data_IF_308102799420
#
_entry.id   IF_308102799420
#
_cell.length_a   1.000
_cell.length_b   1.000
_cell.length_c   1.000
_cell.angle_alpha   90.00
_cell.angle_beta   90.00
_cell.angle_gamma   90.00
#
_symmetry.space_group_name_H-M   'P 1'
#
loop_
_entity.id
_entity.type
_entity.pdbx_description
1 polymer ?
#
# COMPACT_ATOMS: atom_id res chain seq x y z
N UNK A 1 56.32 -0.84 24.84
CA UNK A 1 56.35 -1.68 23.26
C UNK A 1 54.56 -1.37 23.24
N UNK A 2 54.21 -0.35 22.89
CA UNK A 2 52.56 -0.10 22.33
C UNK A 2 52.28 -0.10 20.55
N UNK A 3 51.75 -0.94 20.15
CA UNK A 3 51.07 -1.53 18.94
C UNK A 3 49.97 -0.66 18.23
N UNK A 4 49.72 0.49 18.46
CA UNK A 4 49.12 1.32 17.72
C UNK A 4 48.24 0.77 16.09
N UNK A 5 48.14 -0.46 15.97
CA UNK A 5 47.60 -0.48 15.01
C UNK A 5 46.22 0.74 14.57
N UNK A 6 46.81 2.19 13.41
CA UNK A 6 45.95 2.94 12.78
C UNK A 6 45.46 2.36 11.83
N UNK A 7 44.35 2.35 11.71
CA UNK A 7 43.36 1.57 10.49
C UNK A 7 43.71 2.94 9.40
N UNK A 8 43.84 3.22 7.93
CA UNK A 8 43.73 4.08 6.98
C UNK A 8 42.18 4.61 7.05
N UNK A 9 42.16 5.54 7.12
CA UNK A 9 40.58 6.78 7.02
C UNK A 9 40.45 6.28 6.05
N UNK A 10 39.65 5.82 4.70
CA UNK A 10 39.59 6.14 3.52
C UNK A 10 38.22 7.21 3.60
N UNK A 11 38.97 8.12 3.19
CA UNK A 11 37.83 9.43 2.70
C UNK A 11 36.94 8.69 1.58
N UNK A 12 36.12 8.73 1.54
CA UNK A 12 35.54 8.34 0.38
C UNK A 12 34.74 9.88 0.06
N UNK A 13 35.13 10.03 -1.04
CA UNK A 13 34.55 11.80 -1.79
C UNK A 13 33.01 11.35 -2.19
N UNK A 14 32.30 11.68 -0.97
CA UNK A 14 30.64 11.32 -1.13
C UNK A 14 30.66 12.30 -2.88
N UNK A 15 30.32 12.09 -4.20
CA UNK A 15 29.95 12.25 -5.20
C UNK A 15 28.43 12.67 -4.97
N UNK A 16 28.11 13.76 -4.94
CA UNK A 16 26.72 14.25 -4.97
C UNK A 16 25.81 13.63 -5.81
N UNK A 17 25.60 12.28 -5.42
CA UNK A 17 24.04 11.59 -5.78
C UNK A 17 23.35 12.75 -6.53
N UNK A 18 22.76 12.79 -7.83
CA UNK A 18 21.51 13.29 -7.60
C UNK A 18 20.15 12.54 -6.61
N UNK A 19 19.45 13.50 -6.29
CA UNK A 19 18.64 12.83 -5.56
C UNK A 19 17.23 13.91 -5.85
N UNK A 20 16.48 12.69 -6.58
CA UNK A 20 15.13 12.33 -6.94
C UNK A 20 14.47 13.58 -5.88
N UNK A 21 13.79 14.79 -6.80
CA UNK A 21 13.17 15.87 -6.17
C UNK A 21 11.76 15.19 -5.13
N UNK A 22 11.49 15.05 -4.09
CA UNK A 22 9.77 14.95 -3.59
C UNK A 22 8.40 15.16 -4.28
N UNK A 23 8.18 13.99 -3.90
CA UNK A 23 6.48 13.85 -5.36
C UNK A 23 6.03 15.03 -4.91
N UNK A 24 6.14 16.48 -3.62
CA UNK A 24 5.00 16.86 -3.46
C UNK A 24 5.43 17.94 -4.54
N UNK A 25 7.13 18.79 -4.52
CA UNK A 25 7.83 19.14 -5.76
C UNK A 25 7.27 19.12 -6.94
N UNK A 26 7.47 17.80 -7.48
CA UNK A 26 6.85 17.07 -9.07
C UNK A 26 5.26 17.42 -9.00
N UNK A 27 4.67 17.37 -8.31
CA UNK A 27 3.19 18.12 -8.68
C UNK A 27 3.10 19.72 -8.49
N UNK A 28 4.21 20.66 -7.74
CA UNK A 28 4.31 21.84 -7.87
C UNK A 28 4.72 22.03 -9.29
N UNK A 29 5.69 21.19 -9.87
CA UNK A 29 6.34 21.59 -10.99
C UNK A 29 5.21 21.51 -12.48
N UNK A 30 4.71 19.94 -12.06
CA UNK A 30 3.33 19.81 -13.05
C UNK A 30 2.42 20.96 -13.03
N UNK A 31 2.24 21.69 -11.93
CA UNK A 31 1.14 22.94 -11.38
C UNK A 31 1.41 24.01 -11.96
N UNK A 32 2.78 24.26 -12.20
CA UNK A 32 3.11 25.25 -12.63
C UNK A 32 3.52 25.44 -14.23
N UNK A 33 3.62 24.26 -14.55
CA UNK A 33 3.61 23.33 -16.50
C UNK A 33 2.16 23.68 -16.74
N UNK A 34 0.88 23.18 -16.24
CA UNK A 34 -0.07 23.06 -16.51
C UNK A 34 -0.95 24.91 -15.97
N UNK A 35 -0.68 25.40 -16.00
CA UNK A 35 -0.49 26.82 -15.52
C UNK A 35 0.15 27.78 -16.70
N UNK A 36 0.81 27.33 -17.00
CA UNK A 36 1.44 27.89 -18.57
C UNK A 36 0.67 27.02 -19.76
N UNK A 37 0.54 26.27 -19.82
CA UNK A 37 -0.51 25.59 -20.82
C UNK A 37 -1.84 26.02 -21.04
N UNK A 38 -2.13 26.88 -19.52
CA UNK A 38 -3.84 27.20 -20.10
C UNK A 38 -3.59 28.93 -20.76
N UNK A 39 -2.40 28.93 -21.02
CA UNK A 39 -2.64 30.31 -21.82
C UNK A 39 -2.14 30.02 -22.75
N UNK A 40 -1.56 28.62 -23.53
CA UNK A 40 -1.17 28.29 -24.60
C UNK A 40 -2.32 27.64 -25.57
N UNK A 41 -2.79 26.71 -24.77
CA UNK A 41 -3.90 25.54 -25.13
C UNK A 41 -5.42 26.12 -24.81
N UNK A 42 -6.31 26.00 -26.11
CA UNK A 42 -7.73 26.66 -26.00
C UNK A 42 -8.41 25.35 -25.18
N UNK A 43 -9.39 25.86 -24.18
CA UNK A 43 -10.04 24.80 -23.67
C UNK A 43 -10.84 24.16 -24.51
N UNK A 44 -11.40 22.70 -24.31
CA UNK A 44 -11.52 21.44 -25.49
C UNK A 44 -12.53 20.50 -24.57
N UNK A 45 -13.44 19.97 -25.06
CA UNK A 45 -14.06 19.28 -23.98
C UNK A 45 -14.39 17.78 -25.43
N UNK A 46 -14.53 16.24 -24.64
CA UNK A 46 -15.49 15.93 -25.76
C UNK A 46 -16.96 15.28 -25.29
N UNK A 47 -17.97 15.10 -25.79
CA UNK A 47 -19.16 14.29 -25.18
C UNK A 47 -18.64 13.47 -25.24
N UNK A 48 -19.90 12.74 -23.59
CA UNK A 48 -20.10 12.00 -23.44
C UNK A 48 -21.15 11.21 -23.65
N UNK A 49 -20.98 10.19 -24.49
CA UNK A 49 -22.10 9.17 -24.55
C UNK A 49 -22.52 8.35 -23.68
N UNK A 50 -24.13 7.81 -23.33
CA UNK A 50 -24.14 6.52 -22.15
C UNK A 50 -24.48 5.30 -23.56
N UNK A 51 -23.32 4.38 -23.35
CA UNK A 51 -23.46 2.83 -24.05
C UNK A 51 -24.00 2.07 -22.92
N UNK A 52 -25.01 1.60 -23.55
CA UNK A 52 -25.72 0.33 -23.18
C UNK A 52 -25.32 -1.13 -23.03
N UNK A 53 -24.37 -1.43 -22.37
CA UNK A 53 -23.97 -3.22 -22.31
C UNK A 53 -24.65 -4.02 -21.93
N UNK A 54 -25.29 -5.26 -22.36
CA UNK A 54 -25.84 -6.16 -21.96
C UNK A 54 -24.11 -7.52 -20.87
N UNK A 55 -24.62 -7.41 -19.47
CA UNK A 55 -23.97 -8.26 -18.89
C UNK A 55 -24.83 -8.84 -17.79
N UNK A 56 -24.73 -10.76 -17.73
CA UNK A 56 -25.41 -10.83 -16.95
C UNK A 56 -26.96 -10.77 -17.70
N UNK A 57 -27.44 -10.84 -18.24
CA UNK A 57 -28.86 -10.40 -18.79
C UNK A 57 -29.78 -9.33 -18.41
N UNK A 58 -28.90 -8.12 -17.83
CA UNK A 58 -29.16 -7.20 -16.96
C UNK A 58 -28.61 -5.61 -18.32
N UNK A 59 -29.18 -4.83 -18.34
CA UNK A 59 -28.72 -3.62 -19.56
C UNK A 59 -28.22 -2.54 -18.23
N UNK A 60 -26.73 -2.78 -18.20
CA UNK A 60 -25.82 -2.11 -17.40
C UNK A 60 -25.54 -0.63 -18.97
N UNK A 61 -25.63 0.41 -18.26
CA UNK A 61 -25.10 1.38 -18.95
C UNK A 61 -23.95 2.43 -18.42
N UNK A 62 -23.07 2.41 -19.32
CA UNK A 62 -22.05 3.18 -18.65
C UNK A 62 -21.53 5.05 -19.56
N UNK A 63 -20.96 5.80 -19.05
CA UNK A 63 -20.64 7.21 -20.08
C UNK A 63 -19.96 6.66 -20.19
N UNK A 64 -19.10 6.86 -21.57
CA UNK A 64 -18.03 6.65 -22.60
C UNK A 64 -17.86 7.93 -23.34
N UNK A 65 -16.59 8.20 -23.06
CA UNK A 65 -16.32 9.53 -24.37
C UNK A 65 -16.28 8.84 -25.39
N UNK A 66 -16.53 9.94 -26.36
CA UNK A 66 -16.77 9.94 -27.45
C UNK A 66 -15.99 10.35 -28.41
N UNK A 67 -14.38 9.70 -29.21
CA UNK A 67 -13.62 10.13 -29.50
C UNK A 67 -13.00 11.02 -30.35
N UNK A 68 -14.73 10.93 -31.50
CA UNK A 68 -15.08 11.57 -32.70
C UNK A 68 -16.06 13.11 -32.47
N UNK A 69 -16.19 13.78 -31.00
CA UNK A 69 -17.02 14.09 -30.40
C UNK A 69 -15.75 15.58 -29.82
N UNK A 70 -14.67 15.69 -30.54
CA UNK A 70 -13.94 16.69 -29.71
C UNK A 70 -14.22 18.20 -30.12
N UNK A 71 -14.80 19.21 -29.59
CA UNK A 71 -14.85 20.45 -30.09
C UNK A 71 -14.19 21.40 -29.28
N UNK A 72 -13.70 22.55 -29.54
CA UNK A 72 -13.40 23.70 -29.03
C UNK A 72 -14.21 24.50 -28.29
N UNK A 73 -14.13 24.77 -26.67
CA UNK A 73 -14.47 25.85 -26.48
C UNK A 73 -14.43 27.42 -26.95
N UNK A 74 -15.61 27.79 -27.61
CA UNK A 74 -15.91 29.20 -28.51
C UNK A 74 -16.52 30.49 -27.55
N UNK A 75 -16.21 31.38 -27.18
CA UNK A 75 -17.08 32.24 -26.44
C UNK A 75 -18.19 32.58 -27.46
N UNK A 76 -19.45 34.02 -26.98
CA UNK A 76 -20.28 34.39 -27.51
C UNK A 76 -19.94 35.28 -29.01
N UNK A 77 -18.83 35.30 -29.18
CA UNK A 77 -18.07 36.08 -30.30
C UNK A 77 -17.46 35.08 -31.39
N UNK A 78 -17.43 33.98 -30.78
CA UNK A 78 -16.57 32.65 -32.18
C UNK A 78 -14.83 32.59 -31.68
N UNK A 79 -14.69 33.08 -30.59
CA UNK A 79 -13.24 32.83 -29.87
C UNK A 79 -12.76 32.01 -29.45
N UNK A 80 -11.71 31.57 -29.35
CA UNK A 80 -11.59 30.41 -28.58
C UNK A 80 -11.26 30.85 -26.90
N UNK A 81 -11.64 29.85 -26.49
CA UNK A 81 -11.53 30.07 -24.90
C UNK A 81 -10.15 29.89 -24.03
N UNK A 82 -9.87 30.60 -23.45
CA UNK A 82 -8.71 29.75 -22.52
C UNK A 82 -9.10 30.28 -21.31
N UNK A 83 -8.98 28.98 -20.48
CA UNK A 83 -9.12 29.39 -18.85
C UNK A 83 -7.99 29.36 -18.50
N UNK A 84 -7.57 30.80 -18.57
CA UNK A 84 -6.12 31.22 -17.83
C UNK A 84 -6.12 31.19 -16.36
N UNK A 85 -5.03 30.32 -15.54
CA UNK A 85 -4.94 30.01 -14.24
C UNK A 85 -4.09 31.27 -14.19
N UNK A 86 -4.09 32.04 -13.09
CA UNK A 86 -3.78 33.21 -12.12
C UNK A 86 -2.52 32.38 -11.35
N UNK A 87 -1.75 33.24 -10.70
CA UNK A 87 -0.82 33.01 -9.76
C UNK A 87 -1.84 32.84 -8.13
N UNK A 88 -2.88 33.40 -8.13
CA UNK A 88 -3.70 33.16 -6.86
C UNK A 88 -5.17 33.76 -7.77
N UNK A 89 -6.33 33.17 -7.26
CA UNK A 89 -7.98 32.99 -7.84
C UNK A 89 -8.50 33.27 -6.22
N UNK A 90 -9.96 34.11 -6.18
CA UNK A 90 -10.67 34.56 -5.36
C UNK A 90 -11.65 34.08 -5.51
N UNK A 91 -13.20 33.76 -4.65
CA UNK A 91 -14.16 33.68 -5.05
C UNK A 91 -14.65 32.37 -5.03
N UNK A 92 -13.19 31.09 -5.27
CA UNK A 92 -13.27 29.57 -5.00
C UNK A 92 -12.72 29.34 -6.90
N UNK A 93 -12.35 29.79 -7.20
CA UNK A 93 -11.53 29.98 -8.66
C UNK A 93 -10.06 29.28 -8.01
N UNK A 94 -9.45 28.40 -9.17
CA UNK A 94 -8.39 27.74 -8.91
C UNK A 94 -7.12 28.80 -9.82
N UNK A 95 -5.91 29.16 -8.87
CA UNK A 95 -4.65 29.68 -8.75
C UNK A 95 -3.49 28.97 -8.62
N UNK A 96 -2.75 28.48 -8.89
CA UNK A 96 -1.50 28.30 -8.97
C UNK A 96 -0.57 28.17 -7.20
N UNK A 97 -1.28 29.26 -6.56
CA UNK A 97 -0.64 29.22 -5.39
C UNK A 97 -1.73 28.63 -4.09
N UNK A 98 -3.17 28.87 -4.87
CA UNK A 98 -4.00 28.34 -3.36
C UNK A 98 -4.75 26.66 -4.07
N UNK A 99 -4.20 26.48 -5.48
CA UNK A 99 -4.36 25.06 -6.06
C UNK A 99 -4.51 23.96 -4.78
N UNK A 100 -3.37 23.71 -4.13
CA UNK A 100 -3.26 22.79 -2.92
C UNK A 100 -4.47 22.37 -1.98
N UNK A 101 -4.91 24.01 -1.51
CA UNK A 101 -6.16 24.22 -0.60
C UNK A 101 -7.34 23.31 -1.18
N UNK A 102 -7.59 24.21 -2.49
CA UNK A 102 -9.12 24.09 -3.36
C UNK A 102 -8.87 22.73 -3.50
N UNK A 103 -7.65 21.97 -3.79
CA UNK A 103 -7.77 20.36 -4.35
C UNK A 103 -8.04 19.53 -2.85
N UNK A 104 -7.50 19.90 -1.96
CA UNK A 104 -7.66 19.30 -0.32
C UNK A 104 -9.19 19.68 0.09
N UNK A 105 -10.07 20.13 0.00
CA UNK A 105 -10.95 20.59 0.17
C UNK A 105 -12.28 20.13 -0.82
N UNK A 106 -11.61 19.90 -1.97
CA UNK A 106 -12.51 19.23 -3.15
C UNK A 106 -12.97 18.42 -3.15
N UNK A 107 -14.80 17.92 -3.51
CA UNK A 107 -15.19 17.12 -3.42
C UNK A 107 -16.63 16.35 -2.18
N UNK A 108 -16.98 15.70 -1.95
CA UNK A 108 -17.29 15.25 -0.87
C UNK A 108 -16.84 14.19 0.06
N UNK A 109 -17.99 13.56 0.84
CA UNK A 109 -17.55 12.56 1.39
C UNK A 109 -17.98 11.08 0.61
N UNK A 110 -18.54 11.18 -0.66
CA UNK A 110 -18.89 10.29 -1.33
C UNK A 110 -17.67 10.31 -2.64
N UNK A 111 -16.48 11.12 -2.42
CA UNK A 111 -15.52 11.41 -3.70
C UNK A 111 -14.92 12.43 -4.03
N UNK A 112 -13.58 12.42 -5.19
CA UNK A 112 -12.53 13.37 -4.86
C UNK A 112 -11.83 13.23 -3.86
N UNK A 113 -11.44 14.41 -3.59
CA UNK A 113 -9.83 14.30 -2.37
C UNK A 113 -10.52 14.41 -1.08
N UNK A 114 -11.44 15.53 -0.87
CA UNK A 114 -11.17 14.89 0.58
C UNK A 114 -12.18 13.89 1.00
N UNK A 115 -13.30 13.33 0.34
CA UNK A 115 -13.66 12.03 0.60
C UNK A 115 -12.40 10.90 0.49
N UNK A 116 -11.35 10.51 0.10
CA UNK A 116 -10.72 9.80 -0.11
C UNK A 116 -9.16 10.10 0.82
N UNK A 117 -9.16 11.20 0.86
CA UNK A 117 -8.29 11.89 2.47
C UNK A 117 -8.77 11.12 3.56
N UNK A 118 -9.94 11.56 3.75
CA UNK A 118 -10.66 10.92 5.05
C UNK A 118 -10.75 9.36 5.17
N UNK A 119 -10.94 8.90 4.32
CA UNK A 119 -10.69 7.72 3.64
C UNK A 119 -9.34 6.51 4.50
N UNK A 120 -8.85 7.32 3.77
CA UNK A 120 -7.18 6.68 3.91
C UNK A 120 -7.14 7.34 5.45
N UNK A 121 -6.91 8.18 6.31
CA UNK A 121 -6.99 8.55 7.41
C UNK A 121 -7.42 7.37 8.82
N UNK A 122 -9.17 7.25 8.23
CA UNK A 122 -9.76 6.59 9.12
C UNK A 122 -8.95 4.38 8.82
N UNK A 123 -8.83 4.27 7.30
CA UNK A 123 -8.37 3.06 7.16
C UNK A 123 -6.68 2.59 7.81
N UNK A 124 -6.03 3.95 7.64
CA UNK A 124 -4.77 3.97 8.51
C UNK A 124 -4.31 4.00 9.59
N UNK A 125 -5.89 4.67 10.45
CA UNK A 125 -6.16 4.43 11.67
C UNK A 125 -6.53 3.42 12.31
N UNK A 126 -7.14 2.66 11.88
CA UNK A 126 -7.81 1.13 12.17
C UNK A 126 -6.31 -0.29 12.00
N UNK A 127 -6.37 0.13 10.57
CA UNK A 127 -4.89 -0.81 11.01
C UNK A 127 -3.80 -0.37 11.71
N UNK A 128 -3.84 0.88 12.03
CA UNK A 128 -2.89 1.20 13.13
C UNK A 128 -2.74 0.43 14.44
N UNK A 129 -4.29 0.55 14.86
CA UNK A 129 -4.88 -0.33 16.24
C UNK A 129 -4.44 -2.20 15.93
N UNK A 130 -4.78 -2.22 14.58
CA UNK A 130 -4.40 -3.55 14.38
C UNK A 130 -3.08 -4.29 14.71
N UNK A 131 -2.09 -3.27 13.74
CA UNK A 131 -0.85 -3.47 14.25
C UNK A 131 -0.05 -3.40 15.83
N UNK A 132 -0.50 -2.33 16.41
CA UNK A 132 -0.66 -1.86 17.96
C UNK A 132 -0.83 -3.39 18.54
N UNK A 133 -1.53 -4.24 18.25
CA UNK A 133 -1.54 -5.52 18.81
C UNK A 133 -0.30 -6.95 18.77
N UNK A 134 0.13 -6.21 17.77
CA UNK A 134 1.40 -7.26 17.64
C UNK A 134 0.70 -8.78 17.07
N UNK A 135 -0.18 -8.99 17.23
CA UNK A 135 -1.30 -10.07 16.33
C UNK A 135 -0.55 -10.85 15.29
N UNK A 136 -0.43 -9.66 14.31
CA UNK A 136 0.16 -10.32 12.92
C UNK A 136 1.43 -10.57 12.83
N UNK A 137 2.37 -10.05 13.51
CA UNK A 137 3.90 -10.65 14.17
C UNK A 137 3.89 -11.85 14.55
N UNK A 138 2.80 -12.18 15.88
CA UNK A 138 2.75 -13.12 16.60
C UNK A 138 2.27 -14.04 15.68
N UNK A 139 1.46 -14.26 14.69
CA UNK A 139 0.66 -15.05 13.84
C UNK A 139 1.88 -15.65 12.91
N UNK A 140 2.69 -14.57 12.39
CA UNK A 140 3.78 -15.35 11.37
C UNK A 140 4.86 -15.77 12.08
N UNK A 141 5.35 -15.75 13.43
CA UNK A 141 5.93 -16.67 14.14
C UNK A 141 5.21 -17.73 14.47
N UNK A 142 4.18 -17.89 14.91
CA UNK A 142 3.09 -19.21 14.61
C UNK A 142 3.64 -19.87 14.20
N UNK A 143 2.75 -19.69 12.81
CA UNK A 143 2.98 -20.24 11.56
C UNK A 143 4.48 -20.54 10.87
N UNK A 144 5.26 -19.86 11.14
CA UNK A 144 6.73 -20.58 11.37
C UNK A 144 6.99 -21.53 12.18
N UNK A 145 6.59 -21.48 13.38
CA UNK A 145 6.50 -22.97 14.35
C UNK A 145 6.20 -24.05 13.88
N UNK A 146 4.45 -23.82 13.64
CA UNK A 146 3.97 -24.90 12.84
C UNK A 146 4.27 -25.21 11.77
N UNK A 147 5.11 -24.97 10.82
CA UNK A 147 5.92 -24.95 9.70
C UNK A 147 7.07 -25.91 9.73
N UNK A 148 7.82 -25.27 11.06
CA UNK A 148 9.10 -26.74 11.31
C UNK A 148 9.22 -28.25 11.48
N UNK A 149 10.08 -28.66 10.41
CA UNK A 149 9.54 -29.98 10.13
C UNK A 149 9.12 -30.18 8.29
N UNK A 150 8.79 -29.42 7.87
CA UNK A 150 8.30 -29.53 6.69
C UNK A 150 8.84 -27.97 5.58
N UNK A 151 10.22 -28.32 5.55
CA UNK A 151 11.25 -27.42 5.21
C UNK A 151 10.91 -26.64 3.77
N UNK A 152 10.25 -27.63 2.83
CA UNK A 152 9.58 -27.49 1.49
C UNK A 152 8.57 -26.52 1.35
N UNK A 153 7.74 -26.67 2.14
CA UNK A 153 6.33 -25.70 2.41
C UNK A 153 6.67 -24.69 2.91
N UNK A 154 7.50 -24.06 3.57
CA UNK A 154 8.00 -22.88 4.39
C UNK A 154 8.46 -21.86 3.34
N UNK A 155 9.08 -22.15 2.53
CA UNK A 155 8.73 -20.99 1.46
C UNK A 155 7.33 -20.47 0.52
N UNK A 156 6.50 -21.60 -0.06
CA UNK A 156 5.59 -21.33 -0.49
C UNK A 156 4.74 -20.91 1.04
N UNK A 157 4.43 -20.63 1.68
CA UNK A 157 3.69 -20.42 3.10
C UNK A 157 4.36 -18.84 3.02
N UNK A 158 5.24 -18.57 3.58
CA UNK A 158 5.76 -16.91 3.88
C UNK A 158 5.43 -16.47 2.72
N UNK A 159 6.02 -16.70 1.57
CA UNK A 159 5.72 -16.26 0.00
C UNK A 159 4.26 -15.62 -0.15
N UNK A 160 3.36 -16.38 0.04
CA UNK A 160 2.00 -16.45 -0.12
C UNK A 160 1.34 -15.36 0.67
N UNK A 161 2.23 -15.59 2.58
CA UNK A 161 1.50 -14.65 3.31
C UNK A 161 1.96 -13.04 3.28
N UNK A 162 3.14 -13.04 2.99
CA UNK A 162 3.53 -11.57 2.69
C UNK A 162 3.46 -10.65 1.48
N UNK A 163 3.09 -11.85 -0.08
CA UNK A 163 2.34 -11.68 -1.00
C UNK A 163 1.11 -11.05 -1.04
N UNK A 164 0.16 -11.56 -0.04
CA UNK A 164 -0.99 -11.61 0.05
C UNK A 164 -0.92 -10.12 1.33
N UNK A 165 -0.29 -10.06 2.16
CA UNK A 165 0.12 -8.37 3.19
C UNK A 165 -0.19 -7.49 2.48
N UNK A 166 1.14 -7.36 1.27
CA UNK A 166 1.30 -6.71 0.14
C UNK A 166 0.18 -6.25 -1.02
N UNK A 167 -0.94 -7.18 -0.86
CA UNK A 167 -2.12 -7.11 -1.88
C UNK A 167 -3.25 -6.48 -1.05
N UNK A 168 -3.61 -6.67 0.06
CA UNK A 168 -4.69 -6.62 0.72
C UNK A 168 -4.19 -5.21 1.87
N UNK A 169 -3.11 -5.80 2.87
CA UNK A 169 -2.65 -4.32 3.90
C UNK A 169 -1.86 -3.31 3.14
N UNK A 170 -0.68 -3.81 2.27
CA UNK A 170 0.46 -2.89 2.02
C UNK A 170 1.57 -2.87 2.46
N UNK A 171 1.51 -3.66 3.48
CA UNK A 171 2.61 -4.02 4.35
C UNK A 171 3.74 -4.14 4.05
N UNK A 172 4.65 -3.06 3.15
CA UNK A 172 5.72 -2.78 2.76
C UNK A 172 6.90 -2.77 4.15
N UNK A 173 6.71 -2.06 4.91
CA UNK A 173 7.92 -1.56 5.86
C UNK A 173 8.18 -2.47 6.83
N UNK A 174 7.22 -3.03 7.35
CA UNK A 174 7.11 -4.37 8.28
C UNK A 174 7.85 -5.72 7.91
N UNK A 175 7.69 -5.65 6.14
CA UNK A 175 8.45 -7.01 5.55
C UNK A 175 9.91 -6.93 5.89
N UNK A 176 10.92 -5.51 6.15
CA UNK A 176 12.06 -5.34 6.66
C UNK A 176 12.42 -5.96 7.93
N UNK A 177 11.28 -6.00 9.04
CA UNK A 177 11.46 -6.06 10.24
C UNK A 177 11.36 -7.60 10.25
N UNK A 178 10.43 -8.17 9.93
CA UNK A 178 10.37 -9.77 9.39
C UNK A 178 11.37 -10.13 8.81
N UNK A 179 12.21 -9.69 7.82
CA UNK A 179 13.35 -10.44 7.31
C UNK A 179 14.42 -10.56 8.16
N UNK A 180 14.41 -9.69 9.38
CA UNK A 180 15.62 -9.52 10.27
C UNK A 180 15.30 -10.72 11.29
N UNK A 181 14.14 -10.81 11.97
CA UNK A 181 13.50 -11.88 12.58
C UNK A 181 13.57 -13.41 11.57
N UNK A 182 13.48 -13.33 10.46
CA UNK A 182 13.26 -14.85 10.21
C UNK A 182 14.93 -15.41 9.29
N UNK A 183 15.53 -14.46 9.06
CA UNK A 183 16.84 -14.57 8.44
C UNK A 183 17.88 -15.83 9.16
N UNK A 184 17.33 -15.56 10.94
CA UNK A 184 18.50 -16.81 11.75
C UNK A 184 18.00 -18.36 11.11
N UNK A 185 16.69 -18.19 11.22
CA UNK A 185 15.72 -19.44 10.98
C UNK A 185 16.06 -19.89 9.84
N UNK A 186 15.85 -18.87 8.71
CA UNK A 186 16.02 -19.66 7.29
C UNK A 186 17.28 -20.14 7.18
N UNK A 187 18.61 -19.97 7.66
CA UNK A 187 19.67 -19.90 7.47
C UNK A 187 20.15 -21.14 8.28
N UNK A 188 19.18 -21.46 9.41
CA UNK A 188 19.53 -22.76 10.17
C UNK A 188 18.90 -24.09 8.94
N UNK A 189 17.70 -23.77 8.38
CA UNK A 189 17.26 -24.41 7.02
C UNK A 189 17.53 -25.41 5.97
N UNK A 190 19.31 -24.54 5.79
CA UNK A 190 19.91 -24.55 5.03
C UNK A 190 19.60 -23.60 3.70
N UNK A 191 18.99 -22.92 3.58
CA UNK A 191 18.84 -21.69 2.97
C UNK A 191 19.39 -20.31 3.30
N UNK A 192 19.35 -19.43 2.56
CA UNK A 192 20.37 -17.79 3.12
C UNK A 192 19.48 -16.93 3.07
N UNK A 193 19.92 -15.72 3.81
CA UNK A 193 19.57 -14.16 3.59
C UNK A 193 18.93 -13.84 2.46
N UNK A 194 19.35 -14.07 1.35
CA UNK A 194 19.08 -14.17 0.37
C UNK A 194 17.35 -14.63 -0.32
N UNK A 195 16.90 -15.88 0.00
CA UNK A 195 15.94 -16.45 0.33
C UNK A 195 15.34 -15.85 1.21
N UNK A 196 15.75 -15.20 2.15
CA UNK A 196 14.63 -14.64 3.21
C UNK A 196 14.35 -13.59 3.17
N UNK A 197 14.95 -12.98 2.32
CA UNK A 197 14.46 -11.53 1.65
C UNK A 197 13.42 -11.74 0.18
N UNK A 198 13.76 -12.84 -0.65
CA UNK A 198 12.58 -13.02 -1.54
C UNK A 198 11.35 -13.67 -0.69
N UNK A 199 11.27 -13.86 0.19
CA UNK A 199 10.04 -14.44 0.80
C UNK A 199 9.14 -13.60 1.73
N UNK A 200 10.05 -12.59 2.22
CA UNK A 200 9.68 -11.33 2.65
C UNK A 200 9.35 -10.44 2.26
N UNK A 201 10.67 -9.46 1.76
CA UNK A 201 10.42 -7.84 0.97
C UNK A 201 9.98 -8.40 -0.33
N UNK A 202 10.64 -9.39 -1.63
CA UNK A 202 10.13 -9.37 -2.79
C UNK A 202 8.49 -9.57 -2.63
N UNK A 203 8.25 -10.90 -1.78
CA UNK A 203 6.86 -11.38 -1.78
C UNK A 203 6.11 -10.07 -1.91
N UNK A 204 6.37 -9.20 -0.75
CA UNK A 204 5.04 -8.45 -0.28
C UNK A 204 5.48 -6.97 -1.18
N UNK A 205 6.26 -6.52 -1.94
CA UNK A 205 6.25 -5.97 -3.42
C UNK A 205 5.34 -6.31 -4.58
N UNK A 206 5.88 -7.78 -4.71
CA UNK A 206 4.89 -8.16 -5.51
C UNK A 206 3.10 -8.25 -5.53
N UNK A 207 3.04 -8.10 -4.00
CA UNK A 207 1.88 -8.87 -3.70
C UNK A 207 0.94 -6.80 -4.14
N UNK A 208 1.77 -5.91 -3.49
CA UNK A 208 1.60 -4.63 -3.85
C UNK A 208 0.97 -4.28 -4.77
N UNK A 209 2.34 -4.44 -5.94
CA UNK A 209 2.35 -3.84 -7.44
C UNK A 209 1.13 -4.65 -8.40
N UNK A 210 0.67 -5.67 -7.65
CA UNK A 210 -0.60 -6.55 -7.97
C UNK A 210 -1.80 -6.81 -7.53
N UNK A 211 -1.72 -5.99 -6.85
CA UNK A 211 -2.71 -5.51 -5.38
C UNK A 211 -4.00 -5.76 -6.26
N UNK A 212 -5.18 -5.60 -5.55
CA UNK A 212 -6.96 -5.62 -5.95
C UNK A 212 -7.25 -4.54 -5.49
N UNK A 213 -7.39 -4.80 -4.06
CA UNK A 213 -7.33 -4.56 -2.67
C UNK A 213 -7.14 -3.01 -1.73
N UNK A 214 -5.74 -3.10 -2.02
CA UNK A 214 -4.58 -2.36 -0.85
C UNK A 214 -4.85 -0.90 -0.85
N UNK A 215 -5.23 -0.57 0.19
CA UNK A 215 -6.16 1.13 0.20
C UNK A 215 -5.11 1.84 -0.12
N UNK A 216 -3.83 1.47 0.19
CA UNK A 216 -2.26 2.84 -0.32
C UNK A 216 -2.05 2.92 -1.45
N UNK A 217 -2.45 1.99 -2.32
CA UNK A 217 -1.88 1.74 -3.95
C UNK A 217 -3.60 2.11 -4.71
N UNK A 218 -4.23 0.98 -4.76
CA UNK A 218 -5.20 0.74 -5.55
C UNK A 218 -6.19 1.69 -5.81
N UNK A 219 -6.67 1.57 -4.36
CA UNK A 219 -7.86 2.67 -3.86
C UNK A 219 -7.71 4.12 -4.15
N UNK A 220 -6.25 4.47 -3.59
CA UNK A 220 -6.04 6.13 -4.01
C UNK A 220 -6.00 6.22 -5.13
N UNK A 221 -5.30 5.38 -5.90
CA UNK A 221 -5.21 5.57 -7.66
C UNK A 221 -6.91 5.41 -8.00
N UNK A 222 -7.98 4.53 -7.93
CA UNK A 222 -9.09 4.64 -7.91
C UNK A 222 -9.67 5.48 -8.12
N UNK A 223 -9.75 6.27 -6.74
CA UNK A 223 -10.17 7.14 -6.30
C UNK A 223 -9.94 8.73 -6.78
N UNK A 224 -8.43 8.93 -7.27
CA UNK A 224 -7.94 9.51 -7.75
C UNK A 224 -8.55 9.95 -9.56
N UNK A 225 -8.89 8.86 -10.23
CA UNK A 225 -8.99 8.52 -11.21
C UNK A 225 -10.85 8.56 -11.42
N UNK A 226 -11.44 8.61 -10.52
CA UNK A 226 -13.01 8.91 -10.63
C UNK A 226 -13.81 7.81 -10.53
N UNK A 227 -13.24 6.45 -10.55
CA UNK A 227 -13.62 4.86 -11.05
C UNK A 227 -14.22 4.26 -9.44
N UNK A 228 -14.46 3.41 -9.76
CA UNK A 228 -15.33 2.67 -8.69
C UNK A 228 -14.08 1.96 -7.74
N UNK A 229 -13.97 1.69 -6.46
CA UNK A 229 -12.85 1.31 -5.19
C UNK A 229 -13.16 -0.46 -5.72
N UNK A 230 -12.16 -1.29 -5.87
CA UNK A 230 -12.24 -2.50 -6.47
C UNK A 230 -12.50 -2.86 -7.69
N UNK A 231 -12.98 -1.89 -8.76
CA UNK A 231 -12.93 -1.88 -10.34
C UNK A 231 -11.81 -2.87 -10.67
N UNK A 232 -12.59 -3.90 -11.62
CA UNK A 232 -11.11 -4.60 -12.35
C UNK A 232 -10.59 -5.84 -10.78
N UNK A 233 -11.28 -6.00 -9.79
CA UNK A 233 -10.54 -6.69 -8.80
C UNK A 233 -10.30 -8.24 -9.71
N UNK A 234 -11.50 -8.31 -10.04
CA UNK A 234 -11.47 -10.06 -10.52
C UNK A 234 -9.73 -10.20 -11.85
N UNK A 235 -9.28 -9.28 -12.49
CA UNK A 235 -8.29 -9.37 -13.04
C UNK A 235 -6.66 -9.26 -12.48
N UNK A 236 -7.02 -8.34 -11.21
CA UNK A 236 -6.48 -7.78 -10.57
C UNK A 236 -5.79 -9.11 -9.66
N UNK A 237 -6.78 -9.78 -9.17
CA UNK A 237 -6.47 -11.26 -8.51
C UNK A 237 -5.94 -12.41 -9.60
N UNK A 238 -6.48 -12.29 -10.78
CA UNK A 238 -5.29 -13.05 -11.39
C UNK A 238 -4.32 -12.96 -11.68
N UNK A 239 -3.83 -11.60 -12.02
CA UNK A 239 -2.37 -11.32 -11.78
C UNK A 239 -1.83 -11.68 -10.30
N UNK A 240 -1.91 -11.05 -9.50
CA UNK A 240 -1.83 -11.17 -8.21
C UNK A 240 -1.44 -12.97 -7.94
N UNK A 241 -2.28 -14.03 -7.79
CA UNK A 241 -2.25 -15.19 -8.57
C UNK A 241 -0.80 -15.75 -9.59
N UNK A 242 -1.09 -15.38 -10.71
CA UNK A 242 -0.19 -15.70 -11.49
C UNK A 242 1.93 -15.20 -11.18
N UNK A 243 1.65 -13.68 -10.60
CA UNK A 243 2.50 -13.19 -10.12
C UNK A 243 3.40 -13.48 -9.21
N UNK A 244 2.86 -14.34 -8.07
CA UNK A 244 3.25 -14.59 -7.02
C UNK A 244 3.03 -16.19 -7.48
N UNK A 245 2.55 -17.70 -7.80
CA UNK A 245 3.19 -18.81 -8.22
C UNK A 245 4.60 -18.34 -9.03
N UNK A 246 4.60 -17.42 -9.75
CA UNK A 246 6.11 -17.21 -10.14
C UNK A 246 6.98 -16.97 -9.62
N UNK A 247 6.47 -16.15 -8.59
CA UNK A 247 7.62 -15.59 -7.98
C UNK A 247 7.92 -17.04 -6.58
N UNK A 248 7.11 -17.65 -6.12
CA UNK A 248 6.87 -18.77 -5.32
C UNK A 248 7.92 -20.09 -6.15
N UNK A 249 7.78 -20.05 -7.83
CA UNK A 249 8.40 -21.14 -8.42
C UNK A 249 9.95 -20.72 -8.50
N UNK A 250 9.56 -19.21 -8.77
CA UNK A 250 11.68 -18.53 -8.87
C UNK A 250 12.01 -19.01 -7.39
N UNK A 251 12.04 -18.73 -6.47
CA UNK A 251 12.36 -18.67 -5.48
C UNK A 251 12.71 -19.87 -4.55
N UNK A 252 11.59 -21.19 -4.89
CA UNK A 252 11.63 -22.30 -4.68
C UNK A 252 13.00 -23.38 -4.95
N UNK A 253 12.97 -22.57 -6.86
CA UNK A 253 14.25 -23.11 -7.53
C UNK A 253 15.54 -22.31 -6.86
N UNK A 254 15.54 -21.29 -6.88
CA UNK A 254 16.61 -20.71 -6.14
C UNK A 254 17.68 -21.68 -5.06
N UNK A 255 16.19 -21.48 -3.84
CA UNK A 255 16.66 -21.91 -2.58
C UNK A 255 16.96 -23.48 -2.66
N UNK A 256 16.29 -24.48 -3.45
CA UNK A 256 16.64 -25.40 -3.57
C UNK A 256 18.42 -26.25 -4.12
N UNK A 257 18.67 -25.26 -4.82
CA UNK A 257 19.95 -24.90 -5.66
C UNK A 257 20.99 -24.54 -4.70
N UNK A 258 20.65 -23.38 -3.42
CA UNK A 258 21.55 -22.81 -2.33
C UNK A 258 21.87 -24.34 -1.44
N UNK A 259 20.53 -24.94 -0.99
CA UNK A 259 20.22 -26.24 0.16
C UNK A 259 21.62 -27.06 -0.62
N UNK A 260 21.62 -27.62 -2.10
CA UNK A 260 21.84 -28.74 -2.33
C UNK A 260 23.76 -28.15 -2.52
N UNK A 261 23.92 -26.67 -2.54
CA UNK A 261 25.44 -26.45 -2.85
C UNK A 261 25.51 -24.79 -2.34
N UNK A 262 25.99 -24.97 -0.72
CA UNK A 262 25.80 -23.91 -0.15
C UNK A 262 26.92 -22.87 -0.75
N UNK A 263 27.84 -23.51 -1.24
CA UNK A 263 28.87 -22.75 -1.70
C UNK A 263 28.69 -21.34 -3.00
N UNK A 264 27.24 -21.44 -3.70
CA UNK A 264 26.60 -20.93 -4.79
C UNK A 264 26.14 -19.62 -3.89
N UNK A 265 25.84 -19.46 -2.41
CA UNK A 265 24.98 -18.26 -2.21
C UNK A 265 26.13 -17.19 -1.65
N UNK A 266 25.66 -15.88 -2.23
CA UNK A 266 26.34 -14.54 -2.01
C UNK A 266 26.42 -14.14 -0.91
N UNK A 267 25.46 -14.49 0.09
CA UNK A 267 25.09 -14.20 1.44
C UNK A 267 25.45 -15.25 2.13
N UNK A 268 26.82 -16.10 1.68
CA UNK A 268 27.33 -17.35 2.62
C UNK A 268 28.12 -16.56 3.76
N UNK A 269 28.72 -15.20 3.54
CA UNK A 269 29.91 -14.76 4.17
C UNK A 269 29.14 -13.97 5.34
N UNK A 270 28.25 -12.83 4.99
CA UNK A 270 27.44 -12.50 5.82
C UNK A 270 26.20 -13.00 6.83
N UNK A 271 26.13 -14.31 5.76
CA UNK A 271 24.70 -15.11 6.96
C UNK A 271 26.02 -16.03 7.62
N UNK A 272 27.10 -15.99 8.05
CA UNK A 272 28.11 -16.73 8.98
C UNK A 272 27.40 -16.32 10.18
N UNK A 273 27.03 -15.28 10.69
CA UNK A 273 26.90 -14.71 11.88
C UNK A 273 25.39 -15.53 12.42
N UNK A 274 24.65 -15.43 11.87
CA UNK A 274 23.26 -15.86 12.07
C UNK A 274 23.43 -18.01 12.57
N UNK A 275 24.54 -18.27 11.63
CA UNK A 275 24.82 -19.54 12.00
C UNK A 275 25.45 -19.74 13.10
N UNK A 276 26.07 -19.26 13.88
CA UNK A 276 27.34 -18.56 14.99
C UNK A 276 26.09 -18.15 16.05
N UNK A 277 25.39 -17.97 16.01
CA UNK A 277 23.95 -17.23 16.96
C UNK A 277 23.43 -18.92 17.83
N UNK A 278 23.14 -18.49 18.87
CA UNK A 278 22.57 -19.50 19.75
C UNK A 278 20.46 -18.84 19.02
N UNK A 279 20.12 -19.57 18.78
CA UNK A 279 18.16 -19.23 18.97
C UNK A 279 17.95 -18.97 20.04
N UNK A 280 17.92 -17.01 20.10
CA UNK A 280 16.75 -17.02 20.81
C UNK A 280 15.35 -17.72 20.71
N UNK A 281 14.75 -18.31 21.26
CA UNK A 281 13.63 -19.10 21.21
C UNK A 281 12.56 -17.94 21.38
N UNK A 282 12.39 -16.96 20.38
CA UNK A 282 11.33 -16.00 20.46
C UNK A 282 10.03 -16.55 20.42
N UNK A 283 9.87 -17.69 21.50
CA UNK A 283 8.30 -18.62 21.65
C UNK A 283 7.24 -17.44 20.85
N UNK A 284 5.87 -17.67 19.86
CA UNK A 284 5.22 -17.44 19.50
C UNK A 284 4.04 -17.24 20.76
N UNK A 285 4.16 -15.87 21.38
CA UNK A 285 2.74 -15.57 22.38
C UNK A 285 1.24 -15.31 21.73
N UNK A 286 1.40 -16.49 22.17
CA UNK A 286 -0.21 -16.77 20.78
C UNK A 286 -1.58 -17.50 22.21
N UNK A 287 -2.32 -16.30 21.62
CA UNK A 287 -3.62 -16.52 23.10
C UNK A 287 -4.60 -16.85 21.95
N UNK A 288 -6.14 -16.36 22.42
CA UNK A 288 -7.55 -16.40 21.89
C UNK A 288 -7.51 -15.16 21.66
N UNK A 289 -7.22 -14.05 21.91
CA UNK A 289 -7.14 -12.75 21.03
C UNK A 289 -6.40 -12.41 20.36
N UNK A 290 -5.03 -13.31 19.91
CA UNK A 290 -4.60 -12.96 18.58
C UNK A 290 -5.65 -13.54 17.65
N UNK A 291 -6.29 -14.83 18.06
CA UNK A 291 -6.61 -15.78 17.41
C UNK A 291 -8.29 -14.56 16.60
N UNK A 292 -8.95 -14.34 17.77
CA UNK A 292 -9.95 -12.79 17.80
C UNK A 292 -9.57 -11.67 16.36
N UNK A 293 -8.49 -11.71 17.10
CA UNK A 293 -7.96 -10.50 16.22
C UNK A 293 -7.75 -10.67 14.53
N UNK A 294 -7.73 -11.86 14.22
CA UNK A 294 -7.16 -12.26 12.88
C UNK A 294 -8.74 -12.68 12.27
N UNK A 295 -9.76 -13.35 13.35
CA UNK A 295 -11.05 -13.44 12.25
C UNK A 295 -11.38 -12.02 12.24
N UNK A 296 -11.52 -10.84 13.37
CA UNK A 296 -12.24 -9.75 13.15
C UNK A 296 -11.59 -9.34 11.46
N UNK A 297 -9.90 -9.19 11.27
CA UNK A 297 -9.65 -8.62 10.28
C UNK A 297 -9.79 -9.41 8.54
N UNK A 298 -10.05 -11.10 9.00
CA UNK A 298 -10.46 -12.16 7.64
C UNK A 298 -11.97 -11.49 7.54
N UNK A 299 -12.83 -11.17 8.76
CA UNK A 299 -14.22 -10.88 8.49
C UNK A 299 -14.61 -9.90 8.00
N UNK A 300 -14.08 -8.95 8.03
CA UNK A 300 -14.00 -7.60 7.83
C UNK A 300 -13.51 -7.26 6.34
N UNK A 301 -12.54 -7.92 5.88
CA UNK A 301 -12.36 -8.00 4.89
C UNK A 301 -13.16 -8.65 3.78
N UNK A 302 -13.90 -9.99 4.31
CA UNK A 302 -15.05 -10.72 3.50
C UNK A 302 -15.94 -9.91 3.38
N UNK A 303 -16.51 -9.04 4.73
CA UNK A 303 -17.40 -8.33 4.63
C UNK A 303 -17.43 -7.19 3.43
N UNK A 304 -16.49 -6.26 3.48
CA UNK A 304 -15.80 -5.44 2.40
C UNK A 304 -15.85 -5.69 1.32
N UNK A 305 -15.02 -6.59 0.66
CA UNK A 305 -15.40 -7.50 -0.67
C UNK A 305 -17.37 -7.76 -0.61
N UNK A 306 -17.92 -8.88 0.03
CA UNK A 306 -19.38 -8.50 -0.12
C UNK A 306 -20.41 -7.31 -0.47
N UNK A 307 -19.33 -6.46 0.51
CA UNK A 307 -20.41 -5.05 0.52
C UNK A 307 -20.32 -4.38 -1.11
N UNK A 308 -19.09 -4.22 -1.54
CA UNK A 308 -18.84 -3.88 -2.75
C UNK A 308 -19.61 -4.68 -3.84
N UNK A 309 -19.03 -6.08 -3.80
CA UNK A 309 -20.08 -6.99 -4.98
C UNK A 309 -21.49 -6.74 -4.74
N UNK A 310 -22.08 -6.76 -3.45
CA UNK A 310 -23.38 -7.36 -3.67
C UNK A 310 -24.24 -6.09 -3.42
N UNK A 311 -23.74 -5.11 -3.24
CA UNK A 311 -24.42 -3.77 -2.68
C UNK A 311 -23.81 -2.55 -3.07
N UNK A 312 -22.90 -2.50 -4.37
CA UNK A 312 -22.16 -1.94 -4.65
C UNK A 312 -21.39 -0.09 -3.81
N UNK A 313 -21.19 -0.70 -2.55
CA UNK A 313 -20.49 -0.26 -1.59
C UNK A 313 -20.14 1.20 -1.70
N UNK A 314 -19.49 2.01 -1.44
CA UNK A 314 -18.48 2.63 -2.09
C UNK A 314 -17.58 3.59 -0.44
N UNK A 315 -17.06 4.55 -0.83
CA UNK A 315 -15.94 4.74 0.21
C UNK A 315 -16.22 4.98 1.59
N UNK A 316 -17.74 5.89 1.83
CA UNK A 316 -18.29 6.06 3.29
C UNK A 316 -18.56 5.16 4.48
N UNK A 317 -19.24 4.12 3.10
CA UNK A 317 -19.59 2.76 3.53
C UNK A 317 -18.40 1.58 4.37
N UNK A 318 -17.21 1.68 2.89
CA UNK A 318 -16.25 0.71 3.08
C UNK A 318 -14.99 1.48 4.30
N UNK A 319 -15.27 2.73 4.52
CA UNK A 319 -14.71 3.28 5.52
C UNK A 319 -14.99 3.01 6.97
N UNK A 320 -16.16 2.75 7.10
CA UNK A 320 -17.26 2.50 8.26
C UNK A 320 -16.69 1.20 8.61
N UNK A 321 -17.10 0.29 7.43
CA UNK A 321 -16.45 -1.12 8.02
C UNK A 321 -14.75 -1.07 8.86
N UNK A 322 -13.98 -0.84 8.06
CA UNK A 322 -12.63 -0.48 8.52
C UNK A 322 -12.42 0.04 9.75
N UNK A 323 -13.26 1.10 10.05
CA UNK A 323 -13.25 1.36 11.65
C UNK A 323 -13.86 0.92 12.47
N UNK A 324 -15.22 0.28 12.18
CA UNK A 324 -15.90 -0.67 13.31
C UNK A 324 -15.20 -1.97 13.04
N UNK A 325 -13.73 -2.65 12.15
CA UNK A 325 -12.64 -3.67 12.80
C UNK A 325 -11.55 -2.99 13.48
N UNK A 326 -11.38 -1.57 13.51
CA UNK A 326 -10.13 -1.33 14.06
C UNK A 326 -10.84 -1.12 15.81
N UNK A 327 -12.08 -0.80 16.09
CA UNK A 327 -12.59 -0.35 17.14
C UNK A 327 -13.20 -1.88 17.66
N UNK A 328 -13.36 -2.59 17.01
CA UNK A 328 -13.41 -4.36 17.67
C UNK A 328 -12.29 -4.66 17.95
N UNK A 329 -11.59 -4.51 17.24
CA UNK A 329 -9.60 -4.77 17.36
C UNK A 329 -9.45 -3.98 18.89
N UNK A 330 -9.55 -2.87 18.89
CA UNK A 330 -9.25 -2.23 20.23
C UNK A 330 -10.11 -2.75 21.30
N UNK A 331 -11.28 -3.63 21.41
CA UNK A 331 -12.07 -3.65 22.74
C UNK A 331 -10.87 -5.30 22.90
N UNK A 332 -10.79 -6.21 21.69
CA UNK A 332 -10.03 -7.39 22.05
C UNK A 332 -8.73 -7.24 22.41
N UNK A 333 -7.73 -6.18 21.78
CA UNK A 333 -6.55 -6.10 22.28
C UNK A 333 -6.83 -5.02 23.58
N UNK A 334 -7.38 -4.97 24.17
CA UNK A 334 -7.36 -4.32 25.68
C UNK A 334 -7.87 -5.15 26.36
N UNK A 335 -9.11 -6.11 26.17
CA UNK A 335 -9.83 -7.30 27.48
C UNK A 335 -8.49 -8.01 27.38
N UNK A 336 -7.90 -8.73 26.32
CA UNK A 336 -6.90 -9.67 26.14
C UNK A 336 -5.50 -9.31 26.29
N UNK A 337 -5.25 -7.88 26.95
CA UNK A 337 -4.18 -7.00 26.97
C UNK A 337 -2.88 -7.12 26.13
N UNK A 338 -3.33 -7.72 24.99
CA UNK A 338 -2.41 -7.77 23.50
C UNK A 338 -1.22 -6.85 23.58
N UNK A 339 -0.24 -7.43 23.53
CA UNK A 339 1.06 -6.85 23.79
C UNK A 339 0.68 -5.32 24.65
N UNK A 340 0.17 -5.81 26.22
CA UNK A 340 0.30 -4.87 26.88
C UNK A 340 -1.14 -3.57 26.82
N UNK A 341 -1.89 -3.55 25.21
CA UNK A 341 -2.31 -2.64 25.00
C UNK A 341 -3.60 -2.21 26.19
N UNK A 342 -3.69 -1.17 26.65
CA UNK A 342 -4.91 0.18 26.89
C UNK A 342 -5.74 0.51 26.25
N UNK A 343 -6.87 1.31 26.63
CA UNK A 343 -8.04 1.80 25.85
C UNK A 343 -7.47 3.52 25.13
N UNK A 344 -6.13 3.53 25.77
CA UNK A 344 -5.68 5.08 25.37
C UNK A 344 -4.29 4.45 24.61
N UNK A 345 -3.94 3.45 24.80
CA UNK A 345 -3.17 2.83 23.66
C UNK A 345 -3.49 3.05 22.24
N UNK A 346 -4.73 2.15 22.25
CA UNK A 346 -5.75 2.07 20.71
C UNK A 346 -5.91 3.23 20.16
N UNK A 347 -6.17 4.56 20.99
CA UNK A 347 -6.40 5.45 20.72
C UNK A 347 -5.45 6.48 19.89
N UNK A 348 -3.69 5.76 20.92
CA UNK A 348 -2.97 6.41 20.27
C UNK A 348 -1.89 5.74 19.11
N UNK A 349 -2.06 4.22 18.67
CA UNK A 349 -2.05 3.79 17.67
C UNK A 349 -3.23 4.04 16.62
N UNK A 350 -4.38 4.29 16.54
CA UNK A 350 -5.14 5.21 15.60
C UNK A 350 -4.63 6.23 15.25
N UNK A 351 -4.54 7.13 15.54
CA UNK A 351 -3.55 8.59 15.47
C UNK A 351 -2.44 8.33 15.14
N UNK A 352 -1.52 7.33 15.12
CA UNK A 352 -0.06 7.29 14.76
C UNK A 352 -0.37 6.78 13.58
N UNK A 353 -1.26 5.22 13.16
CA UNK A 353 -1.69 4.71 12.04
C UNK A 353 -2.21 5.79 11.00
N UNK A 354 -3.19 6.52 11.52
CA UNK A 354 -3.41 7.36 10.71
C UNK A 354 -2.42 8.95 9.93
N UNK A 355 -1.59 9.37 10.71
CA UNK A 355 -0.82 9.86 10.32
C UNK A 355 0.59 9.50 9.22
N UNK A 356 0.46 7.80 9.07
CA UNK A 356 1.48 7.76 8.29
C UNK A 356 0.70 8.06 6.78
N UNK A 357 -0.61 7.88 6.60
CA UNK A 357 -1.49 8.43 6.16
C UNK A 357 -1.56 10.24 5.38
N UNK A 358 -1.07 10.53 6.28
CA UNK A 358 -1.07 11.93 5.87
C UNK A 358 -0.59 12.87 4.70
N UNK A 359 0.97 12.02 4.49
CA UNK A 359 2.03 12.51 3.16
C UNK A 359 1.12 11.97 1.69
N UNK A 360 0.38 10.81 2.00
CA UNK A 360 -0.20 10.60 0.77
C UNK A 360 -1.61 11.03 0.44
N UNK A 361 -2.35 11.43 1.67
CA UNK A 361 -3.49 12.05 1.71
C UNK A 361 -2.98 13.71 0.81
N UNK A 362 -1.94 14.14 1.28
CA UNK A 362 -1.71 15.89 1.36
C UNK A 362 -1.18 15.57 -0.43
N UNK A 363 -0.51 14.58 -0.94
CA UNK A 363 -0.40 14.44 -2.32
C UNK A 363 -2.33 14.45 -3.52
N UNK A 364 -2.41 13.75 -2.81
CA UNK A 364 -3.91 13.10 -3.37
C UNK A 364 -4.72 14.42 -3.43
N UNK A 365 -4.56 15.67 -2.01
CA UNK A 365 -5.49 17.10 -2.45
C UNK A 365 -4.46 18.05 -3.44
N UNK A 366 -3.36 18.12 -3.32
CA UNK A 366 -2.39 18.67 -4.54
C UNK A 366 -2.79 18.39 -5.79
N UNK A 367 -2.93 16.93 -6.10
CA UNK A 367 -2.84 16.29 -7.46
C UNK A 367 -4.01 16.86 -8.07
N UNK A 368 -5.09 16.78 -7.25
CA UNK A 368 -6.96 17.24 -7.22
C UNK A 368 -7.23 18.43 -7.74
N UNK A 369 -6.03 19.64 -6.47
CA UNK A 369 -5.94 20.86 -7.19
C UNK A 369 -5.56 21.12 -8.91
N UNK A 370 -4.59 20.24 -9.18
CA UNK A 370 -4.23 20.36 -10.44
C UNK A 370 -5.03 19.95 -11.85
N UNK A 371 -5.78 18.88 -11.08
CA UNK A 371 -6.82 18.25 -12.10
C UNK A 371 -8.61 19.41 -12.19
#
# INVERSE_FOLDING_TARGET
MSHTHAQPADSAVTKKSWQMPDTLILIFIVGIFAAILTYLIPAGSFDSQQVTYMVDGAEKTRTVIDPNSFAYATDEKGELVYNTVGLFASGGGIGLMNFPFEGLVSGSKWGSAIGVIMFMLVIGGAFGVVMRTGTIDNGILRLIDKTKGNESLFIPVLFLLFSLGGAVFGMGEEAVAFAIIIAPLMVRLGYDGITTVMVTYIATQIGFATSWMNPFSVAIAQGIAGVPVLSGMTVRMCLWAGFTLLGIAFTMAYAARIKANPELSYSRRTDAHFRAQELSETASRWNLGDTLVILTVIASTAWVVWGVVAHAWYIPEIASQFFTMGFVVAIIGTIFRLNGMTLNDAAGAFKEGASIMLAPALLVGCAKGVL
#
